data_IF_076799725798
#
_entry.id   IF_076799725798
#
_cell.length_a   1.000
_cell.length_b   1.000
_cell.length_c   1.000
_cell.angle_alpha   90.00
_cell.angle_beta   90.00
_cell.angle_gamma   90.00
#
_symmetry.space_group_name_H-M   'P 1'
#
loop_
_entity.id
_entity.type
_entity.pdbx_description
1 polymer ?
#
# COMPACT_ATOMS: atom_id res chain seq x y z
N UNK A 1 39.87 -65.42 9.75
CA UNK A 1 40.21 -64.40 9.40
C UNK A 1 38.27 -63.73 8.50
N UNK A 2 37.26 -63.40 9.45
CA UNK A 2 36.30 -62.87 8.46
C UNK A 2 35.65 -62.49 9.25
N UNK A 3 35.19 -61.00 9.71
CA UNK A 3 34.75 -60.35 10.77
C UNK A 3 33.35 -60.40 9.96
N UNK A 4 31.97 -60.56 10.54
CA UNK A 4 30.36 -60.60 10.31
C UNK A 4 30.53 -59.13 9.78
N UNK A 5 29.19 -59.22 8.93
CA UNK A 5 28.61 -57.89 8.07
C UNK A 5 27.72 -57.20 9.12
N UNK A 6 28.47 -55.51 9.28
CA UNK A 6 27.74 -54.82 9.54
C UNK A 6 26.47 -54.34 9.00
N UNK A 7 25.38 -53.83 10.06
CA UNK A 7 24.03 -53.47 9.58
C UNK A 7 23.64 -52.44 8.88
N UNK A 8 23.47 -51.64 8.06
CA UNK A 8 23.03 -50.60 7.05
C UNK A 8 22.46 -49.45 7.72
N UNK A 9 23.44 -48.22 8.01
CA UNK A 9 22.72 -47.42 8.84
C UNK A 9 23.43 -46.47 9.92
N UNK A 10 24.65 -47.35 10.40
CA UNK A 10 25.63 -46.64 11.44
C UNK A 10 26.24 -45.69 10.41
N UNK A 11 25.84 -44.41 10.49
CA UNK A 11 27.11 -43.15 10.29
C UNK A 11 28.12 -42.85 10.91
N UNK A 12 28.62 -42.32 9.93
CA UNK A 12 30.48 -41.98 10.80
C UNK A 12 29.90 -40.71 11.72
N UNK A 13 30.71 -40.33 13.12
CA UNK A 13 30.31 -39.40 13.93
C UNK A 13 31.07 -38.34 13.28
N UNK A 14 31.52 -38.14 12.02
CA UNK A 14 32.00 -36.80 12.08
C UNK A 14 32.19 -35.62 10.73
N UNK A 15 30.87 -35.59 10.71
CA UNK A 15 30.34 -34.60 9.68
C UNK A 15 29.03 -33.62 10.33
N UNK A 16 29.36 -32.55 11.40
CA UNK A 16 28.44 -31.96 11.59
C UNK A 16 29.14 -30.75 10.93
N UNK A 17 27.86 -29.97 9.90
CA UNK A 17 27.84 -28.43 9.37
C UNK A 17 28.43 -27.55 10.74
N UNK A 18 28.98 -26.37 10.63
CA UNK A 18 29.47 -25.40 11.05
C UNK A 18 28.04 -24.13 11.40
N UNK A 19 27.63 -24.48 12.73
CA UNK A 19 26.25 -23.19 13.20
C UNK A 19 27.07 -21.55 12.49
N UNK A 20 25.77 -21.39 12.28
CA UNK A 20 25.96 -19.74 11.54
C UNK A 20 26.06 -18.77 12.96
N UNK A 21 27.33 -18.14 12.59
CA UNK A 21 27.63 -16.90 13.76
C UNK A 21 26.76 -15.82 13.42
N UNK A 22 26.16 -15.11 14.68
CA UNK A 22 25.48 -13.89 14.28
C UNK A 22 26.18 -13.08 14.39
N UNK A 23 26.47 -11.76 13.62
CA UNK A 23 27.07 -10.41 13.40
C UNK A 23 26.84 -9.61 14.38
N UNK A 24 28.24 -9.19 15.13
CA UNK A 24 27.91 -8.46 16.34
C UNK A 24 27.84 -6.76 16.05
N UNK A 25 27.31 -5.85 17.07
CA UNK A 25 26.83 -4.44 17.16
C UNK A 25 27.83 -3.60 16.96
N UNK A 26 28.02 -2.77 16.26
CA UNK A 26 28.70 -1.62 16.45
C UNK A 26 28.86 -0.91 18.37
N UNK A 27 30.00 -0.13 18.33
CA UNK A 27 30.07 0.36 19.51
C UNK A 27 29.17 1.98 19.60
N UNK A 28 28.65 1.96 21.01
CA UNK A 28 28.18 3.18 21.51
C UNK A 28 28.56 4.50 21.16
N UNK A 29 27.89 5.78 20.48
CA UNK A 29 28.23 6.84 20.46
C UNK A 29 28.56 7.70 21.74
N UNK A 30 29.59 8.09 22.42
CA UNK A 30 29.27 9.04 23.34
C UNK A 30 28.37 10.14 23.51
N UNK A 31 27.57 10.53 24.58
CA UNK A 31 27.25 11.79 24.45
C UNK A 31 27.25 12.75 24.64
N UNK A 32 27.28 14.49 24.37
CA UNK A 32 28.36 15.16 24.50
C UNK A 32 28.13 15.72 25.62
N UNK A 33 28.67 16.08 26.81
CA UNK A 33 29.14 16.83 28.10
C UNK A 33 28.45 18.42 27.77
N UNK A 34 27.55 18.95 28.89
CA UNK A 34 26.79 20.20 28.93
C UNK A 34 28.23 21.18 29.52
N UNK A 35 27.97 22.23 28.88
CA UNK A 35 28.82 23.77 29.93
C UNK A 35 27.99 24.30 30.94
N UNK A 36 28.70 24.73 31.70
CA UNK A 36 28.48 25.26 32.98
C UNK A 36 27.80 26.51 33.36
N UNK A 37 26.90 26.74 34.21
CA UNK A 37 26.45 27.84 34.66
C UNK A 37 27.66 29.52 34.91
N UNK A 38 27.26 30.62 34.44
CA UNK A 38 27.31 31.54 35.24
C UNK A 38 28.94 32.38 35.01
N UNK A 39 28.41 34.04 34.33
CA UNK A 39 29.35 34.93 34.97
C UNK A 39 28.78 36.00 33.79
N UNK A 40 28.78 37.33 34.54
CA UNK A 40 27.56 38.76 34.21
C UNK A 40 27.77 39.56 32.96
N UNK A 41 27.24 40.17 32.22
CA UNK A 41 27.44 41.33 31.88
C UNK A 41 27.88 42.25 30.72
N UNK A 42 27.59 43.93 30.74
CA UNK A 42 27.02 44.69 30.66
C UNK A 42 26.61 45.35 29.51
N UNK A 43 25.48 46.46 29.24
CA UNK A 43 25.11 47.41 28.65
C UNK A 43 23.51 47.06 27.87
N UNK A 44 22.42 48.46 27.86
CA UNK A 44 22.84 49.46 28.74
C UNK A 44 21.20 50.65 27.88
N UNK A 45 20.42 50.36 28.72
CA UNK A 45 19.23 51.89 28.70
C UNK A 45 17.98 51.99 27.72
N UNK A 46 16.76 52.48 27.53
CA UNK A 46 15.84 52.63 28.85
C UNK A 46 14.39 52.95 28.45
N UNK A 47 13.27 52.45 28.79
CA UNK A 47 12.10 52.48 28.47
C UNK A 47 11.13 53.75 28.64
N UNK A 48 10.13 53.90 27.67
CA UNK A 48 8.78 54.66 27.63
C UNK A 48 7.61 54.02 27.88
N UNK A 49 6.43 53.99 28.35
CA UNK A 49 5.31 54.86 28.94
C UNK A 49 4.41 55.31 27.49
N UNK A 50 3.01 54.83 27.94
CA UNK A 50 2.35 54.79 29.32
C UNK A 50 1.04 56.10 28.55
N UNK A 51 -0.37 55.16 28.65
CA UNK A 51 -1.24 55.82 28.84
C UNK A 51 -2.71 55.12 28.94
N UNK A 52 -3.68 55.14 29.54
CA UNK A 52 -4.74 54.25 29.69
C UNK A 52 -6.14 55.00 28.62
N UNK A 53 -7.77 55.18 28.88
CA UNK A 53 -8.52 54.29 27.77
C UNK A 53 -9.79 55.19 27.25
N UNK A 54 -10.13 54.77 26.23
CA UNK A 54 -11.65 54.96 26.26
C UNK A 54 -12.70 54.47 26.71
N UNK A 55 -13.88 54.17 27.03
CA UNK A 55 -15.08 53.65 27.77
C UNK A 55 -15.96 53.68 25.89
N UNK A 56 -16.80 52.78 25.61
CA UNK A 56 -17.64 52.82 24.62
C UNK A 56 -18.78 51.55 24.50
N UNK A 57 -19.85 51.43 25.98
CA UNK A 57 -20.68 51.09 24.80
C UNK A 57 -21.11 49.83 23.81
N UNK A 58 -21.71 48.58 25.04
CA UNK A 58 -22.74 47.55 24.69
C UNK A 58 -23.21 47.23 23.06
N UNK A 59 -24.07 45.96 22.94
CA UNK A 59 -24.16 44.43 23.69
C UNK A 59 -24.22 43.45 23.32
N UNK A 60 -24.86 42.41 24.27
CA UNK A 60 -24.62 41.39 24.26
C UNK A 60 -25.14 39.91 23.54
N UNK A 61 -24.34 38.91 23.12
CA UNK A 61 -25.11 37.34 22.76
C UNK A 61 -24.28 36.10 22.63
N UNK A 62 -24.12 35.44 23.71
CA UNK A 62 -23.33 33.49 23.11
C UNK A 62 -22.68 33.78 24.13
N UNK A 63 -22.94 33.42 25.13
CA UNK A 63 -21.71 31.76 26.25
C UNK A 63 -20.59 30.88 25.21
N UNK A 64 -19.64 30.85 25.69
CA UNK A 64 -19.14 29.74 25.16
C UNK A 64 -17.89 29.49 26.53
N UNK A 65 -17.96 28.25 26.82
CA UNK A 65 -17.25 28.17 28.30
C UNK A 65 -15.57 27.84 27.57
N UNK A 66 -14.54 28.11 29.10
CA UNK A 66 -13.13 27.98 28.15
C UNK A 66 -12.59 26.98 28.13
N UNK A 67 -11.69 26.78 27.36
CA UNK A 67 -10.94 25.39 27.26
C UNK A 67 -10.09 25.18 28.09
N UNK A 68 -10.91 23.98 28.99
CA UNK A 68 -9.43 23.57 30.41
C UNK A 68 -8.18 23.23 30.21
N UNK A 69 -6.97 23.75 31.06
CA UNK A 69 -5.78 23.84 30.74
C UNK A 69 -5.17 22.04 30.79
N UNK A 70 -4.10 21.93 29.77
CA UNK A 70 -3.90 20.51 30.03
C UNK A 70 -2.69 20.60 31.29
N UNK A 71 -3.04 19.62 31.86
CA UNK A 71 -1.64 18.93 33.01
C UNK A 71 -0.24 18.32 32.02
N UNK A 72 0.71 18.77 32.61
CA UNK A 72 2.00 18.11 31.83
C UNK A 72 2.09 16.29 32.22
N UNK A 73 1.87 15.44 31.49
CA UNK A 73 1.96 14.04 32.37
C UNK A 73 2.62 12.92 31.41
N UNK A 74 3.91 12.61 31.36
CA UNK A 74 4.48 11.56 31.05
C UNK A 74 4.11 10.32 29.95
N UNK A 75 5.22 9.95 29.30
CA UNK A 75 5.05 9.14 28.28
C UNK A 75 4.66 7.67 28.98
N UNK A 76 3.96 6.88 28.51
CA UNK A 76 4.12 5.34 28.88
C UNK A 76 5.04 4.44 28.27
N UNK A 77 5.94 3.60 28.47
CA UNK A 77 6.60 3.22 27.49
C UNK A 77 5.40 1.55 27.12
N UNK A 78 6.02 1.54 25.50
CA UNK A 78 5.26 0.55 24.81
C UNK A 78 5.90 -0.95 25.71
N UNK A 79 4.62 -1.62 26.01
CA UNK A 79 4.46 -2.87 25.97
C UNK A 79 3.30 -3.52 26.47
N UNK A 80 2.68 -4.41 25.45
CA UNK A 80 1.18 -5.32 25.59
C UNK A 80 0.39 -5.08 24.74
N UNK A 81 0.17 -5.68 24.08
CA UNK A 81 -0.85 -5.53 23.43
C UNK A 81 -2.06 -7.02 23.94
N UNK A 82 -3.51 -6.76 24.56
CA UNK A 82 -4.71 -7.50 24.79
C UNK A 82 -5.62 -6.54 23.94
N UNK A 83 -6.22 -7.65 23.26
CA UNK A 83 -7.75 -7.44 22.82
C UNK A 83 -8.38 -6.73 21.86
N UNK A 84 -9.00 -7.47 21.26
CA UNK A 84 -10.41 -7.17 19.87
C UNK A 84 -10.36 -5.58 20.12
N UNK A 85 -10.53 -4.62 18.90
CA UNK A 85 -11.48 -3.60 18.23
C UNK A 85 -11.03 -3.30 17.09
N UNK A 86 -12.54 -3.45 16.47
CA UNK A 86 -13.00 -3.37 15.30
C UNK A 86 -12.82 -1.90 15.30
N UNK A 87 -12.23 -0.87 14.59
CA UNK A 87 -11.94 0.28 14.13
C UNK A 87 -13.35 0.52 12.90
N UNK A 88 -14.25 1.32 13.43
CA UNK A 88 -14.95 1.60 13.03
C UNK A 88 -14.56 3.24 12.15
N UNK A 89 -15.11 3.46 10.90
CA UNK A 89 -14.73 4.51 10.43
C UNK A 89 -13.67 4.86 9.30
N UNK A 90 -14.51 5.16 7.94
CA UNK A 90 -13.36 4.48 6.92
C UNK A 90 -12.25 5.84 6.39
N UNK A 91 -11.01 4.85 6.46
CA UNK A 91 -10.31 5.29 5.43
C UNK A 91 -10.07 3.96 4.63
N UNK A 92 -10.27 5.10 3.12
CA UNK A 92 -10.03 4.22 2.52
C UNK A 92 -8.00 4.20 1.63
N UNK A 93 -7.68 2.43 2.48
CA UNK A 93 -6.20 2.09 2.07
C UNK A 93 -5.86 2.79 0.57
N UNK A 94 -4.88 3.71 0.49
CA UNK A 94 -3.98 4.14 -0.61
C UNK A 94 -2.93 3.09 0.02
N UNK A 95 -2.51 3.05 -1.25
CA UNK A 95 -1.62 1.88 -1.12
C UNK A 95 0.11 2.15 -0.96
N UNK A 96 0.32 1.51 0.44
CA UNK A 96 1.41 2.20 0.96
C UNK A 96 2.05 0.61 2.15
N UNK A 97 0.71 -0.01 2.59
CA UNK A 97 0.96 -0.92 3.15
C UNK A 97 0.32 -2.10 2.25
N UNK A 98 1.44 -3.44 2.55
CA UNK A 98 1.17 -4.19 1.80
C UNK A 98 -0.25 -5.18 1.39
N UNK A 99 -1.04 -6.33 1.39
CA UNK A 99 -1.80 -6.97 1.51
C UNK A 99 -1.91 -7.10 3.22
N UNK A 100 -3.07 -7.16 3.20
CA UNK A 100 -3.45 -7.74 4.92
C UNK A 100 -3.25 -9.43 5.13
N UNK A 101 -3.42 -10.06 3.86
CA UNK A 101 -3.09 -11.19 3.55
C UNK A 101 -3.24 -11.81 2.36
N UNK A 102 -2.33 -13.31 2.12
CA UNK A 102 -1.90 -13.76 0.86
C UNK A 102 -2.90 -13.61 0.12
N UNK A 103 -4.18 -13.98 -0.08
CA UNK A 103 -5.41 -14.51 -0.31
C UNK A 103 -5.75 -12.85 -1.20
N UNK A 104 -5.96 -11.88 -0.36
CA UNK A 104 -6.17 -10.25 -1.12
C UNK A 104 -5.03 -10.13 -2.32
N UNK A 105 -3.94 -10.47 -2.12
CA UNK A 105 -2.66 -10.39 -3.19
C UNK A 105 -3.24 -11.57 -4.26
N UNK A 106 -3.63 -12.61 -4.15
CA UNK A 106 -3.38 -13.15 -5.29
C UNK A 106 -4.87 -13.06 -5.76
N UNK A 107 -5.89 -12.93 -5.33
CA UNK A 107 -7.16 -11.96 -6.41
C UNK A 107 -6.62 -10.69 -6.67
N UNK A 108 -5.79 -9.76 -6.19
CA UNK A 108 -5.26 -8.36 -6.83
C UNK A 108 -4.83 -9.36 -8.43
N UNK A 109 -3.38 -10.12 -8.12
CA UNK A 109 -2.79 -10.56 -9.24
C UNK A 109 -3.96 -11.29 -10.44
N UNK A 110 -5.11 -12.30 -9.79
CA UNK A 110 -5.82 -12.88 -11.06
C UNK A 110 -6.73 -11.94 -11.85
N UNK A 111 -6.81 -10.63 -10.84
CA UNK A 111 -7.51 -9.66 -11.62
C UNK A 111 -6.94 -8.92 -12.92
N UNK A 112 -5.77 -8.49 -12.27
CA UNK A 112 -4.42 -8.01 -13.43
C UNK A 112 -3.98 -8.82 -14.25
N UNK A 113 -3.48 -9.91 -13.88
CA UNK A 113 -2.51 -10.86 -14.80
C UNK A 113 -4.03 -11.86 -16.17
N UNK A 114 -5.11 -12.10 -14.98
CA UNK A 114 -5.71 -12.98 -16.15
C UNK A 114 -6.74 -11.71 -17.08
N UNK A 115 -6.47 -10.43 -16.26
CA UNK A 115 -7.11 -9.69 -17.40
C UNK A 115 -6.01 -9.43 -18.54
N UNK A 116 -4.87 -9.60 -18.64
CA UNK A 116 -3.95 -9.64 -19.60
C UNK A 116 -3.66 -10.83 -20.30
N UNK A 117 -3.93 -11.84 -19.82
CA UNK A 117 -4.15 -13.13 -20.34
C UNK A 117 -5.44 -13.76 -21.26
N UNK A 118 -6.40 -12.79 -20.66
CA UNK A 118 -7.94 -12.84 -21.68
C UNK A 118 -7.19 -11.60 -23.04
N UNK A 119 -6.36 -10.98 -22.89
CA UNK A 119 -6.41 -9.92 -24.15
C UNK A 119 -5.61 -10.39 -25.11
N UNK A 120 -4.27 -11.49 -24.53
CA UNK A 120 -3.62 -12.52 -25.62
C UNK A 120 -4.49 -13.64 -26.01
N UNK A 121 -5.04 -13.92 -24.97
CA UNK A 121 -5.76 -15.50 -25.65
C UNK A 121 -6.69 -15.34 -26.72
N UNK A 122 -7.29 -14.38 -26.25
CA UNK A 122 -8.93 -13.94 -27.02
C UNK A 122 -8.57 -13.11 -28.01
N UNK A 123 -7.42 -12.34 -28.45
CA UNK A 123 -7.09 -11.05 -29.54
C UNK A 123 -8.26 -9.98 -29.50
N UNK A 124 -8.05 -10.06 -28.06
CA UNK A 124 -8.24 -8.59 -27.33
C UNK A 124 -10.01 -8.44 -26.88
N UNK A 125 -10.73 -9.41 -26.87
CA UNK A 125 -11.63 -9.25 -26.73
C UNK A 125 -12.33 -9.61 -25.07
N UNK A 126 -12.13 -10.81 -24.45
CA UNK A 126 -11.79 -11.27 -23.31
C UNK A 126 -11.05 -10.96 -21.98
N UNK A 127 -10.14 -9.83 -21.93
CA UNK A 127 -9.57 -9.29 -20.88
C UNK A 127 -10.30 -8.85 -19.89
N UNK A 128 -11.75 -8.89 -19.85
CA UNK A 128 -12.38 -8.69 -18.90
C UNK A 128 -12.61 -9.52 -17.78
N UNK A 129 -12.52 -10.50 -18.41
CA UNK A 129 -13.06 -12.47 -17.80
C UNK A 129 -12.24 -12.27 -16.56
N UNK A 130 -10.96 -12.07 -16.21
CA UNK A 130 -9.95 -12.11 -15.28
C UNK A 130 -10.43 -11.46 -14.11
N UNK A 131 -10.83 -9.95 -14.01
CA UNK A 131 -11.11 -8.84 -13.13
C UNK A 131 -12.09 -9.35 -12.82
N UNK A 132 -13.07 -9.70 -13.45
CA UNK A 132 -14.51 -10.13 -13.51
C UNK A 132 -14.47 -11.51 -12.37
N UNK A 133 -14.05 -12.10 -12.51
CA UNK A 133 -13.85 -13.51 -11.87
C UNK A 133 -13.30 -12.84 -10.56
N UNK A 134 -12.15 -12.04 -10.00
CA UNK A 134 -11.76 -11.50 -9.09
C UNK A 134 -12.82 -10.92 -8.08
N UNK A 135 -13.86 -9.79 -8.78
CA UNK A 135 -14.48 -8.88 -8.53
C UNK A 135 -15.53 -10.13 -7.82
N UNK A 136 -16.12 -10.95 -8.48
CA UNK A 136 -16.94 -11.94 -7.98
C UNK A 136 -16.83 -13.00 -6.46
N UNK A 137 -15.65 -13.12 -6.82
CA UNK A 137 -14.91 -13.95 -5.70
C UNK A 137 -14.65 -13.41 -4.26
N UNK A 138 -13.93 -12.11 -4.49
CA UNK A 138 -13.91 -11.49 -3.18
C UNK A 138 -14.01 -10.09 -2.96
N UNK A 139 -14.64 -9.26 -3.99
CA UNK A 139 -15.19 -8.29 -3.95
C UNK A 139 -15.91 -7.48 -2.89
N UNK A 140 -16.82 -8.39 -2.41
CA UNK A 140 -17.75 -8.05 -0.97
C UNK A 140 -17.10 -8.15 0.22
N UNK A 141 -15.59 -9.34 0.15
CA UNK A 141 -15.10 -9.50 1.27
C UNK A 141 -14.00 -8.61 1.43
N UNK A 142 -13.17 -8.02 0.45
CA UNK A 142 -12.23 -7.46 0.67
C UNK A 142 -12.28 -6.22 -0.29
N UNK A 143 -12.27 -5.05 0.67
CA UNK A 143 -12.35 -3.73 -0.20
C UNK A 143 -11.17 -3.55 -1.10
N UNK A 144 -9.71 -4.09 -0.37
CA UNK A 144 -8.37 -3.99 -1.40
C UNK A 144 -9.11 -4.80 -2.44
N UNK A 145 -9.27 -6.12 -2.10
CA UNK A 145 -9.16 -6.97 -4.23
C UNK A 145 -10.33 -6.11 -4.90
N UNK A 146 -11.43 -6.17 -4.07
CA UNK A 146 -12.30 -4.67 -5.14
C UNK A 146 -11.80 -3.78 -5.89
N UNK A 147 -11.08 -3.04 -5.15
CA UNK A 147 -10.38 -1.54 -5.41
C UNK A 147 -9.60 -2.43 -6.93
N UNK A 148 -8.56 -3.19 -7.45
CA UNK A 148 -7.86 -4.03 -8.10
C UNK A 148 -8.72 -4.29 -9.04
N UNK A 149 -9.80 -5.00 -8.74
CA UNK A 149 -10.65 -6.04 -9.54
C UNK A 149 -11.62 -4.13 -10.17
N UNK A 150 -12.34 -3.62 -9.69
CA UNK A 150 -12.61 -2.90 -10.26
C UNK A 150 -11.73 -2.08 -11.36
N UNK A 151 -10.75 -1.42 -11.20
CA UNK A 151 -9.78 -0.91 -11.77
C UNK A 151 -9.18 -1.92 -13.00
N UNK A 152 -9.42 -2.84 -13.17
CA UNK A 152 -8.85 -3.38 -13.78
C UNK A 152 -9.69 -4.08 -15.41
N UNK A 153 -11.15 -4.61 -14.44
CA UNK A 153 -12.04 -4.39 -15.28
C UNK A 153 -12.61 -3.31 -15.91
N UNK A 154 -12.38 -1.94 -15.49
CA UNK A 154 -12.84 -0.86 -15.71
C UNK A 154 -12.25 -0.55 -17.50
N UNK A 155 -10.89 -0.69 -16.99
CA UNK A 155 -9.61 -1.00 -18.42
C UNK A 155 -9.80 -1.57 -19.16
N UNK A 156 -10.27 -3.39 -18.42
CA UNK A 156 -10.29 -4.46 -19.63
C UNK A 156 -11.60 -4.10 -20.81
N UNK A 157 -12.60 -3.71 -20.02
CA UNK A 157 -13.88 -3.17 -20.65
C UNK A 157 -13.79 -2.36 -22.40
N UNK A 158 -12.95 -1.12 -21.88
CA UNK A 158 -12.67 -0.28 -22.78
C UNK A 158 -11.85 -0.88 -23.51
N UNK A 159 -10.62 -1.46 -23.70
CA UNK A 159 -9.92 -2.22 -24.49
C UNK A 159 -10.33 -3.33 -25.57
N UNK A 160 -11.26 -4.23 -24.53
CA UNK A 160 -11.94 -5.20 -24.97
C UNK A 160 -13.21 -4.85 -26.28
N UNK A 161 -13.69 -3.51 -26.19
CA UNK A 161 -14.62 -2.67 -26.70
C UNK A 161 -14.12 -2.31 -28.53
N UNK A 162 -12.85 -1.75 -28.26
CA UNK A 162 -11.84 -1.35 -28.83
C UNK A 162 -11.11 -2.79 -29.91
N UNK A 163 -11.26 -3.48 -28.89
CA UNK A 163 -10.74 -4.99 -30.23
C UNK A 163 -11.72 -5.44 -30.50
N UNK A 164 -13.17 -5.47 -30.17
CA UNK A 164 -14.39 -5.99 -30.57
C UNK A 164 -14.59 -5.39 -31.86
N UNK A 165 -14.72 -3.75 -31.49
CA UNK A 165 -14.82 -2.83 -32.76
C UNK A 165 -13.78 -2.86 -33.94
N UNK A 166 -12.48 -3.22 -33.49
CA UNK A 166 -11.33 -3.88 -34.60
C UNK A 166 -11.47 -4.94 -35.54
N UNK A 167 -12.01 -5.90 -34.73
CA UNK A 167 -12.58 -7.07 -35.54
C UNK A 167 -13.60 -6.97 -36.40
N UNK A 168 -14.43 -6.28 -36.50
CA UNK A 168 -16.05 -5.56 -36.70
C UNK A 168 -15.20 -4.62 -38.13
N UNK A 169 -14.46 -4.22 -38.00
CA UNK A 169 -13.38 -2.93 -39.00
C UNK A 169 -12.65 -3.98 -40.02
N UNK A 170 -12.46 -5.37 -39.42
CA UNK A 170 -11.11 -6.43 -40.07
C UNK A 170 -12.15 -6.93 -41.58
N UNK A 171 -13.52 -6.99 -41.24
CA UNK A 171 -14.13 -7.07 -42.36
C UNK A 171 -13.76 -6.89 -43.62
N UNK A 172 -13.42 -5.72 -43.69
CA UNK A 172 -13.35 -4.63 -44.70
C UNK A 172 -11.72 -4.14 -44.63
N UNK A 173 -10.78 -4.60 -44.17
CA UNK A 173 -9.25 -4.68 -44.03
C UNK A 173 -8.48 -3.93 -43.35
N UNK A 174 -9.44 -3.05 -42.69
CA UNK A 174 -9.01 -1.94 -41.97
C UNK A 174 -8.60 -1.97 -40.22
N UNK A 175 -9.15 -3.18 -40.03
CA UNK A 175 -9.52 -3.16 -38.41
C UNK A 175 -8.21 -4.01 -37.41
N UNK A 176 -7.22 -4.11 -38.49
CA UNK A 176 -6.15 -5.02 -37.69
C UNK A 176 -5.26 -4.17 -37.05
N UNK A 177 -5.05 -2.64 -37.02
CA UNK A 177 -4.47 -1.92 -36.18
C UNK A 177 -5.50 -1.92 -35.00
N UNK A 178 -6.37 -1.52 -34.81
CA UNK A 178 -6.90 -1.00 -33.50
C UNK A 178 -7.24 -3.02 -32.61
N UNK A 179 -6.68 -3.88 -33.49
CA UNK A 179 -6.94 -5.19 -32.76
C UNK A 179 -5.61 -5.49 -32.28
N UNK A 180 -4.78 -5.66 -32.66
CA UNK A 180 -2.96 -5.25 -32.46
C UNK A 180 -2.55 -4.10 -31.63
N UNK A 181 -3.42 -3.13 -31.31
CA UNK A 181 -3.44 -2.08 -30.27
C UNK A 181 -3.88 -2.51 -29.03
N UNK A 182 -5.41 -3.33 -29.09
CA UNK A 182 -6.13 -3.22 -27.86
C UNK A 182 -5.47 -4.45 -27.23
N UNK A 183 -4.60 -5.68 -27.97
CA UNK A 183 -4.29 -6.71 -27.03
C UNK A 183 -2.70 -6.35 -26.76
N UNK A 184 -2.13 -5.35 -27.27
CA UNK A 184 -0.74 -4.91 -26.77
C UNK A 184 -1.03 -3.92 -25.49
N UNK A 185 -1.73 -2.77 -25.54
CA UNK A 185 -1.82 -2.05 -24.64
C UNK A 185 -2.54 -2.63 -23.68
N UNK A 186 -3.45 -3.39 -23.54
CA UNK A 186 -4.51 -4.61 -22.71
C UNK A 186 -3.92 -4.96 -22.07
N UNK A 187 -2.80 -5.94 -22.41
CA UNK A 187 -1.93 -6.93 -21.67
C UNK A 187 -1.05 -6.24 -20.97
N UNK A 188 0.23 -5.57 -22.08
CA UNK A 188 1.13 -4.90 -21.10
C UNK A 188 0.70 -3.70 -19.94
N UNK A 189 -0.19 -3.10 -20.25
CA UNK A 189 -0.68 -2.18 -18.82
C UNK A 189 -1.50 -3.30 -17.84
N UNK A 190 -2.13 -4.39 -18.30
CA UNK A 190 -2.65 -5.30 -17.33
C UNK A 190 -1.42 -5.91 -16.72
N UNK A 191 -0.27 -6.16 -17.26
CA UNK A 191 1.05 -6.92 -16.73
C UNK A 191 2.12 -5.67 -15.86
N UNK A 192 1.90 -4.44 -16.22
CA UNK A 192 2.35 -3.55 -15.38
C UNK A 192 1.86 -3.29 -13.97
N UNK A 193 0.47 -3.22 -14.03
CA UNK A 193 -0.81 -3.50 -12.71
C UNK A 193 -0.52 -4.66 -12.19
N UNK A 194 -0.23 -5.66 -12.47
CA UNK A 194 0.04 -7.31 -12.20
C UNK A 194 0.85 -7.11 -11.28
N UNK A 195 2.49 -6.46 -11.98
CA UNK A 195 3.53 -6.27 -11.24
C UNK A 195 3.29 -5.58 -9.64
N UNK A 196 2.79 -4.16 -10.29
CA UNK A 196 2.65 -3.11 -8.72
C UNK A 196 1.73 -3.71 -7.82
N UNK A 197 0.66 -4.25 -8.14
CA UNK A 197 -0.12 -5.49 -7.50
C UNK A 197 0.57 -6.18 -6.57
N UNK A 198 1.31 -7.12 -6.88
CA UNK A 198 2.60 -7.79 -6.58
C UNK A 198 3.19 -7.04 -5.22
N UNK A 199 3.85 -6.08 -5.61
CA UNK A 199 4.58 -5.29 -4.93
C UNK A 199 3.36 -4.46 -3.94
N UNK A 200 2.69 -5.25 -3.57
CA UNK A 200 1.37 -4.23 -2.82
C UNK A 200 1.16 -2.88 -2.89
N UNK A 201 1.01 -2.50 -4.45
CA UNK A 201 0.93 -0.88 -4.71
C UNK A 201 -0.25 -1.30 -5.96
N UNK A 202 -0.54 -0.10 -5.74
CA UNK A 202 -2.63 0.17 -6.84
C UNK A 202 -1.35 0.61 -7.59
N UNK A 203 -2.24 0.53 -8.99
CA UNK A 203 -1.71 0.63 -10.11
C UNK A 203 -3.20 1.47 -11.00
N UNK A 204 -2.57 3.00 -10.87
CA UNK A 204 -3.88 3.74 -11.90
C UNK A 204 -3.60 3.73 -13.43
N UNK A 205 -4.62 2.88 -13.97
CA UNK A 205 -4.88 2.41 -15.28
C UNK A 205 -4.43 3.73 -15.99
N UNK A 206 -3.54 4.12 -17.29
CA UNK A 206 -3.55 4.86 -18.34
C UNK A 206 -5.26 4.55 -18.91
N UNK A 207 -5.93 5.63 -19.43
CA UNK A 207 -6.82 5.61 -20.78
C UNK A 207 -8.33 4.43 -20.36
N UNK A 208 -8.41 4.48 -18.90
CA UNK A 208 -9.32 4.06 -18.07
C UNK A 208 -10.69 4.72 -18.01
N UNK A 209 -11.76 4.14 -18.23
CA UNK A 209 -13.04 4.75 -17.86
C UNK A 209 -13.86 4.08 -16.84
N UNK A 210 -14.77 4.55 -16.38
CA UNK A 210 -15.08 4.21 -14.58
C UNK A 210 -16.79 3.95 -15.33
N UNK A 211 -16.97 2.80 -15.67
CA UNK A 211 -18.36 1.87 -15.67
C UNK A 211 -18.34 1.44 -14.28
N UNK A 212 -17.99 0.41 -13.53
CA UNK A 212 -18.43 0.16 -12.49
C UNK A 212 -17.63 0.93 -11.15
N UNK A 213 -18.20 0.88 -10.12
CA UNK A 213 -18.25 1.33 -9.27
C UNK A 213 -17.90 0.69 -7.47
#
# INVERSE_FOLDING_TARGET
MTEPPRPPGAGDPGNYPPEPTSPSSPPSAEPPTAPLSGAPGPGGYPPAGGYPPPTGDQPSSGGYPPPGGYPPGGYPPAGGNPGGGYPTGGAYGGPGGGYANNEDKTWALVAHFGGAAGMIVSGGVLGWIGPLVALLARGNQSPTVRTHAVAALNFQLIWSIIGLVGWVLSCIVIGFIPVAAAVILGAVFGIIAGIKANEGQFYRYPLSASFIK
#
